data_IF_601472406821
#
_entry.id   IF_601472406821
#
_cell.length_a   1.000
_cell.length_b   1.000
_cell.length_c   1.000
_cell.angle_alpha   90.00
_cell.angle_beta   90.00
_cell.angle_gamma   90.00
#
_symmetry.space_group_name_H-M   'P 1'
#
loop_
_entity.id
_entity.type
_entity.pdbx_description
1 polymer ?
#
# COMPACT_ATOMS: atom_id res chain seq x y z
N UNK A 1 -2.89 21.97 -8.77
CA UNK A 1 -2.18 21.37 -9.01
C UNK A 1 -2.32 21.15 -10.68
N UNK A 2 -1.43 20.74 -11.61
CA UNK A 2 -1.15 21.45 -13.00
C UNK A 2 -1.62 20.72 -13.84
N UNK A 3 -2.55 21.37 -15.21
CA UNK A 3 -2.84 20.87 -15.84
C UNK A 3 -1.84 19.72 -17.11
N UNK A 4 -0.23 20.01 -16.65
CA UNK A 4 0.24 18.92 -16.80
C UNK A 4 0.41 17.42 -16.63
N UNK A 5 0.06 17.75 -14.97
CA UNK A 5 -0.71 16.31 -14.00
C UNK A 5 -1.73 15.68 -14.56
N UNK A 6 -2.61 16.15 -15.13
CA UNK A 6 -3.63 16.00 -15.91
C UNK A 6 -4.15 15.77 -16.84
N UNK A 7 -3.08 15.98 -17.87
CA UNK A 7 -2.41 15.51 -19.15
C UNK A 7 -1.77 14.22 -18.77
N UNK A 8 -1.00 14.12 -18.16
CA UNK A 8 -0.15 12.77 -18.13
C UNK A 8 -1.08 11.65 -17.20
N UNK A 9 -1.35 12.28 -16.57
CA UNK A 9 -2.86 10.91 -16.35
C UNK A 9 -3.49 10.32 -17.25
N UNK A 10 -4.37 11.41 -17.77
CA UNK A 10 -5.02 10.94 -19.04
C UNK A 10 -4.28 10.20 -20.08
N UNK A 11 -3.35 10.54 -20.26
CA UNK A 11 -2.44 9.93 -21.71
C UNK A 11 -1.92 9.06 -20.85
N UNK A 12 -1.64 8.38 -19.87
CA UNK A 12 -1.47 6.54 -19.35
C UNK A 12 -2.67 6.13 -19.00
N UNK A 13 -3.59 6.67 -19.06
CA UNK A 13 -5.28 6.03 -19.16
C UNK A 13 -5.59 5.57 -20.40
N UNK A 14 -5.31 6.14 -21.57
CA UNK A 14 -5.43 6.06 -22.98
C UNK A 14 -4.53 4.95 -23.40
N UNK A 15 -3.66 4.92 -22.74
CA UNK A 15 -2.63 3.79 -22.89
C UNK A 15 -2.71 2.55 -22.47
N UNK A 16 -3.15 1.87 -21.37
CA UNK A 16 -3.46 1.43 -20.64
C UNK A 16 -5.75 0.67 -20.95
N UNK A 17 -5.90 1.85 -21.85
CA UNK A 17 -7.48 1.32 -22.08
C UNK A 17 -7.69 0.16 -22.38
N UNK A 18 -6.67 0.19 -23.88
CA UNK A 18 -7.33 -1.40 -24.57
C UNK A 18 -6.99 -2.64 -23.80
N UNK A 19 -6.04 -2.53 -22.73
CA UNK A 19 -5.44 -3.55 -22.05
C UNK A 19 -6.69 -4.01 -20.96
N UNK A 20 -7.70 -2.88 -20.21
CA UNK A 20 -8.93 -2.60 -19.79
C UNK A 20 -10.31 -3.37 -20.65
N UNK A 21 -10.10 -2.81 -21.61
CA UNK A 21 -11.60 -3.00 -22.38
C UNK A 21 -11.14 -4.97 -22.86
N UNK A 22 -10.02 -5.50 -23.05
CA UNK A 22 -9.83 -6.83 -23.37
C UNK A 22 -9.88 -7.31 -22.21
N UNK A 23 -9.30 -7.38 -20.96
CA UNK A 23 -9.61 -7.86 -20.09
C UNK A 23 -11.40 -7.78 -19.11
N UNK A 24 -12.06 -6.43 -19.35
CA UNK A 24 -13.23 -6.41 -19.55
C UNK A 24 -14.41 -7.13 -19.80
N UNK A 25 -13.90 -7.59 -21.58
CA UNK A 25 -15.02 -8.02 -22.48
C UNK A 25 -14.56 -9.85 -21.61
N UNK A 26 -13.45 -9.81 -21.50
CA UNK A 26 -13.04 -11.50 -20.99
C UNK A 26 -13.76 -11.76 -19.83
N UNK A 27 -13.94 -10.93 -18.54
CA UNK A 27 -14.80 -11.14 -17.77
C UNK A 27 -13.50 -11.20 -16.56
N UNK A 28 -12.45 -10.88 -16.92
CA UNK A 28 -11.26 -10.97 -16.02
C UNK A 28 -11.55 -10.89 -14.75
N UNK A 29 -11.23 -11.72 -13.23
CA UNK A 29 -11.95 -11.29 -11.93
C UNK A 29 -11.07 -10.29 -11.45
N UNK A 30 -11.36 -9.27 -11.14
CA UNK A 30 -9.67 -8.02 -10.94
C UNK A 30 -9.33 -8.49 -9.56
N UNK A 31 -9.51 -9.70 -8.71
CA UNK A 31 -8.99 -9.99 -7.84
C UNK A 31 -7.96 -11.05 -8.68
N UNK A 32 -8.07 -11.86 -9.47
CA UNK A 32 -6.88 -12.07 -9.88
C UNK A 32 -5.70 -11.48 -10.57
N UNK A 33 -5.94 -10.52 -11.23
CA UNK A 33 -5.32 -9.33 -11.42
C UNK A 33 -4.17 -8.46 -10.38
N UNK A 34 -5.05 -7.98 -9.19
CA UNK A 34 -4.47 -8.03 -8.15
C UNK A 34 -3.56 -8.87 -7.50
N UNK A 35 -3.84 -10.50 -7.58
CA UNK A 35 -3.06 -11.34 -7.24
C UNK A 35 -1.55 -11.16 -7.94
N UNK A 36 -2.10 -11.36 -9.31
CA UNK A 36 -0.73 -11.15 -10.17
C UNK A 36 0.34 -9.87 -9.83
N UNK A 37 -0.30 -9.09 -9.92
CA UNK A 37 0.54 -7.87 -9.23
C UNK A 37 1.30 -8.12 -8.11
N UNK A 38 0.67 -8.34 -7.01
CA UNK A 38 0.99 -9.14 -5.93
C UNK A 38 2.26 -9.45 -5.98
N UNK A 39 2.43 -10.77 -6.76
CA UNK A 39 3.18 -11.76 -6.97
C UNK A 39 4.66 -11.12 -8.04
N UNK A 40 4.09 -10.30 -8.96
CA UNK A 40 4.93 -9.87 -9.47
C UNK A 40 6.28 -8.84 -8.57
N UNK A 41 5.29 -7.70 -8.03
CA UNK A 41 5.91 -7.14 -6.27
C UNK A 41 7.02 -8.26 -5.89
N UNK A 42 6.35 -9.07 -5.10
CA UNK A 42 7.35 -10.12 -4.63
C UNK A 42 8.33 -10.60 -5.23
N UNK A 43 8.42 -10.65 -6.87
CA UNK A 43 9.41 -11.19 -7.62
C UNK A 43 10.25 -10.09 -7.50
N UNK A 44 10.12 -8.74 -8.07
CA UNK A 44 10.87 -7.37 -7.47
C UNK A 44 11.80 -7.25 -6.39
N UNK A 45 10.88 -8.03 -5.28
CA UNK A 45 11.12 -8.14 -4.10
C UNK A 45 12.53 -8.97 -3.56
N UNK A 46 12.36 -10.31 -4.10
CA UNK A 46 13.50 -11.25 -4.14
C UNK A 46 14.79 -10.58 -5.31
N UNK A 47 14.19 -9.75 -6.28
CA UNK A 47 15.48 -9.22 -7.47
C UNK A 47 16.55 -8.19 -6.74
N UNK A 48 15.26 -7.25 -5.74
CA UNK A 48 16.32 -6.70 -4.75
C UNK A 48 17.53 -7.63 -3.66
N UNK A 49 16.63 -8.49 -3.32
CA UNK A 49 17.34 -9.15 -1.86
C UNK A 49 18.53 -9.58 -2.69
N UNK A 50 18.50 -9.79 -3.85
CA UNK A 50 20.16 -10.00 -5.12
C UNK A 50 20.80 -9.20 -5.63
N UNK A 51 20.67 -7.60 -4.98
CA UNK A 51 21.28 -7.07 -5.18
C UNK A 51 20.99 -6.21 -6.64
N UNK A 52 20.48 -7.31 -7.26
CA UNK A 52 20.04 -6.71 -9.07
C UNK A 52 19.02 -5.55 -9.08
N UNK A 53 19.20 -4.25 -8.34
CA UNK A 53 18.92 -3.09 -7.95
C UNK A 53 18.08 -2.49 -9.20
N UNK A 54 18.92 -2.18 -10.17
CA UNK A 54 17.87 -1.65 -11.61
C UNK A 54 16.87 -2.80 -12.02
N UNK A 55 17.47 -3.66 -12.46
CA UNK A 55 15.97 -5.03 -12.50
C UNK A 55 15.09 -4.59 -11.92
N UNK A 56 14.84 -4.92 -10.06
CA UNK A 56 13.96 -4.85 -9.77
C UNK A 56 13.24 -3.03 -9.43
N UNK A 57 14.08 -2.25 -9.63
CA UNK A 57 13.20 -0.62 -9.73
C UNK A 57 12.58 -1.03 -11.28
N UNK A 58 12.77 -1.92 -12.33
CA UNK A 58 11.99 -2.12 -13.67
C UNK A 58 10.81 -2.94 -13.57
N UNK A 59 11.09 -3.74 -12.85
CA UNK A 59 10.01 -4.60 -12.21
C UNK A 59 9.05 -4.21 -11.50
N UNK A 60 9.34 -3.80 -10.51
CA UNK A 60 8.50 -2.78 -9.19
C UNK A 60 7.61 -1.75 -10.26
N UNK A 61 8.35 -1.00 -11.22
CA UNK A 61 7.34 0.36 -11.98
C UNK A 61 6.65 -0.12 -12.86
N UNK A 62 6.88 -1.70 -13.23
CA UNK A 62 6.13 -2.15 -14.61
C UNK A 62 4.54 -2.86 -13.42
N UNK A 63 4.63 -3.08 -12.14
CA UNK A 63 3.69 -3.82 -11.28
C UNK A 63 2.67 -2.86 -10.80
N UNK A 64 3.35 -1.48 -10.56
CA UNK A 64 1.80 -0.32 -10.68
C UNK A 64 0.99 -0.16 -11.88
N UNK A 65 0.97 -0.83 -12.85
CA UNK A 65 0.01 -1.19 -14.01
C UNK A 65 -1.09 -1.87 -13.37
N UNK A 66 -0.82 -2.59 -12.87
CA UNK A 66 -1.73 -3.65 -12.00
C UNK A 66 -2.58 -3.38 -11.45
N UNK A 67 -2.37 -2.47 -10.40
CA UNK A 67 -3.18 -1.57 -9.58
C UNK A 67 -3.71 -0.77 -10.18
N UNK A 68 -3.62 -0.35 -10.64
CA UNK A 68 -4.65 0.70 -12.00
C UNK A 68 -5.55 -0.52 -13.10
N UNK A 69 -4.81 -1.46 -13.61
CA UNK A 69 -5.65 -2.43 -14.12
C UNK A 69 -6.81 -2.92 -13.36
N UNK A 70 -6.94 -3.35 -12.29
CA UNK A 70 -7.75 -4.20 -11.36
C UNK A 70 -8.85 -3.04 -11.41
N UNK A 71 -8.23 -1.96 -10.58
CA UNK A 71 -9.78 -1.08 -10.42
C UNK A 71 -10.34 -0.54 -11.37
N UNK A 72 -10.04 -0.19 -12.48
CA UNK A 72 -10.55 -0.06 -13.50
C UNK A 72 -11.38 -1.18 -14.36
N UNK A 73 -10.74 -2.20 -14.63
CA UNK A 73 -12.24 -3.11 -15.21
C UNK A 73 -12.50 -4.17 -13.61
N UNK A 74 -12.80 -3.53 -12.58
CA UNK A 74 -13.76 -3.82 -11.40
C UNK A 74 -14.88 -2.69 -11.92
N UNK A 75 -14.10 -1.47 -11.91
CA UNK A 75 -15.25 -0.38 -12.62
C UNK A 75 -16.44 -0.95 -13.34
N UNK A 76 -15.44 -0.66 -14.72
CA UNK A 76 -15.79 -1.22 -15.89
C UNK A 76 -17.13 -2.18 -15.83
N UNK A 77 -16.92 -3.65 -15.34
CA UNK A 77 -17.34 -4.70 -15.45
C UNK A 77 -18.47 -4.99 -14.39
N UNK A 78 -18.54 -4.13 -13.37
CA UNK A 78 -19.57 -3.54 -12.36
C UNK A 78 -18.84 -4.70 -11.30
N UNK A 79 -18.21 -5.50 -10.95
CA UNK A 79 -17.80 -6.58 -10.31
C UNK A 79 -16.77 -5.25 -8.95
N UNK A 80 -17.09 -4.18 -8.37
CA UNK A 80 -16.66 -3.78 -7.69
C UNK A 80 -17.30 -4.51 -5.69
N UNK A 81 -16.95 -5.17 -5.31
CA UNK A 81 -17.03 -5.75 -4.27
C UNK A 81 -16.61 -5.13 -2.61
N UNK A 82 -16.87 -5.39 -1.61
CA UNK A 82 -16.50 -4.78 -0.38
C UNK A 82 -15.20 -5.93 -0.16
N UNK A 83 -15.61 -7.15 -0.46
CA UNK A 83 -14.01 -8.05 -0.45
C UNK A 83 -12.71 -7.97 -1.35
N UNK A 84 -13.72 -7.25 -2.57
CA UNK A 84 -12.45 -6.68 -3.11
C UNK A 84 -11.66 -5.64 -3.07
N UNK A 85 -11.88 -4.69 -2.19
CA UNK A 85 -11.64 -3.28 -1.39
C UNK A 85 -10.48 -3.81 -0.28
N UNK A 86 -11.09 -4.74 0.40
CA UNK A 86 -10.58 -5.56 1.58
C UNK A 86 -9.22 -6.33 0.78
N UNK A 87 -9.40 -6.78 0.23
CA UNK A 87 -8.01 -7.66 -0.59
C UNK A 87 -7.15 -6.72 -1.14
N UNK A 88 -7.24 -6.10 -1.81
CA UNK A 88 -6.72 -5.09 -2.45
C UNK A 88 -5.98 -4.52 -1.18
N UNK A 89 -6.46 -3.67 -0.50
CA UNK A 89 -5.76 -3.45 0.58
C UNK A 89 -5.07 -4.18 1.36
N UNK A 90 -5.28 -5.08 1.50
CA UNK A 90 -4.84 -6.15 2.02
C UNK A 90 -3.28 -6.84 1.55
N UNK A 91 -3.28 -6.80 0.29
CA UNK A 91 -1.96 -7.54 -0.64
C UNK A 91 -0.97 -5.78 -0.88
N UNK A 92 -1.72 -5.24 -0.99
CA UNK A 92 -0.82 -3.93 -1.12
C UNK A 92 0.03 -3.66 0.23
N UNK A 93 -0.25 -4.27 1.28
CA UNK A 93 0.66 -4.04 2.80
C UNK A 93 1.59 -5.52 2.28
N UNK A 94 1.12 -6.71 1.76
CA UNK A 94 2.30 -7.77 1.55
C UNK A 94 3.47 -7.31 0.50
N UNK A 95 2.77 -6.60 -0.33
CA UNK A 95 3.73 -5.31 -1.69
C UNK A 95 4.73 -5.10 -0.75
N UNK A 96 4.11 -4.10 0.14
CA UNK A 96 4.86 -2.59 0.58
C UNK A 96 5.99 -3.35 1.75
N UNK A 97 5.68 -4.30 2.16
CA UNK A 97 6.70 -5.00 3.07
C UNK A 97 7.05 -5.87 2.35
N UNK A 98 7.04 -6.54 1.11
CA UNK A 98 8.35 -7.64 0.58
C UNK A 98 9.05 -6.77 -0.22
N UNK A 99 9.07 -5.45 -0.48
CA UNK A 99 9.95 -4.64 -1.46
C UNK A 99 11.13 -4.07 -0.11
N UNK A 100 10.10 -4.21 0.94
CA UNK A 100 11.47 -3.51 2.15
C UNK A 100 11.96 -4.75 2.10
N UNK A 101 11.31 -6.03 2.92
CA UNK A 101 12.08 -6.90 3.10
C UNK A 101 13.24 -7.48 1.88
N UNK A 102 12.95 -7.46 1.04
CA UNK A 102 14.39 -7.82 0.01
C UNK A 102 15.06 -7.01 -0.05
N UNK A 103 15.06 -5.50 0.45
CA UNK A 103 16.01 -4.72 0.41
C UNK A 103 16.86 -4.80 1.76
N UNK A 104 15.95 -5.57 2.65
CA UNK A 104 16.78 -5.63 4.06
C UNK A 104 17.84 -6.65 4.35
N UNK A 105 16.96 -7.80 3.58
CA UNK A 105 18.24 -9.26 3.37
C UNK A 105 19.17 -8.58 2.43
N UNK A 106 19.30 -7.77 1.05
CA UNK A 106 20.16 -6.80 0.46
C UNK A 106 21.34 -6.53 1.84
N UNK A 107 21.13 -5.45 2.31
CA UNK A 107 21.85 -5.06 3.01
C UNK A 107 22.17 -5.79 4.04
N UNK A 108 21.86 -6.81 4.42
CA UNK A 108 22.19 -7.92 5.55
C UNK A 108 23.00 -9.09 5.10
N UNK A 109 23.11 -9.10 3.52
CA UNK A 109 23.72 -10.69 2.95
C UNK A 109 24.83 -10.13 1.85
N UNK A 110 24.74 -8.81 1.19
CA UNK A 110 25.69 -8.40 0.48
C UNK A 110 26.90 -7.98 0.89
N UNK A 111 28.19 -8.65 0.73
CA UNK A 111 29.63 -8.58 0.60
C UNK A 111 29.67 -7.06 1.09
N UNK A 112 29.61 -6.58 -0.46
CA UNK A 112 29.63 -5.14 -0.17
C UNK A 112 29.60 -4.02 0.29
N UNK A 113 28.22 -3.81 0.53
CA UNK A 113 27.15 -3.43 0.88
C UNK A 113 26.26 -3.43 2.57
N UNK A 114 26.80 -4.13 3.18
CA UNK A 114 26.59 -4.63 4.38
C UNK A 114 26.41 -3.84 5.15
N UNK A 115 25.52 -3.65 5.22
CA UNK A 115 24.88 -2.62 6.74
C UNK A 115 23.83 -2.68 7.45
N UNK A 116 24.52 -2.75 8.66
CA UNK A 116 23.35 -2.76 10.03
C UNK A 116 22.78 -2.09 10.15
N UNK A 117 23.49 -0.68 10.15
CA UNK A 117 22.46 0.33 10.18
C UNK A 117 20.96 0.71 9.25
N UNK A 118 21.05 0.24 7.57
CA UNK A 118 20.62 0.33 6.86
C UNK A 118 19.43 -1.04 6.70
N UNK A 119 19.80 -1.66 7.52
CA UNK A 119 18.85 -2.55 8.00
C UNK A 119 17.52 -2.65 8.85
N UNK A 120 18.01 -1.87 9.88
CA UNK A 120 17.60 -1.35 11.12
C UNK A 120 16.69 -0.07 10.30
N UNK A 121 17.18 0.52 9.23
CA UNK A 121 16.03 1.41 8.67
C UNK A 121 14.97 0.97 7.71
N UNK A 122 15.46 -0.35 7.23
CA UNK A 122 14.71 -0.86 6.23
C UNK A 122 13.38 -1.81 7.24
N UNK A 123 13.62 -1.77 8.34
CA UNK A 123 13.15 -2.93 9.12
C UNK A 123 11.89 -1.54 10.05
N UNK A 124 12.51 -0.39 10.25
CA UNK A 124 11.71 0.75 10.80
C UNK A 124 10.54 1.53 9.38
N UNK A 125 10.99 1.36 8.19
CA UNK A 125 10.09 1.28 6.80
C UNK A 125 9.16 0.18 6.77
N UNK A 126 9.72 -0.57 7.22
CA UNK A 126 8.14 -1.71 7.56
C UNK A 126 7.33 -1.76 8.56
N UNK A 127 7.78 -1.47 9.47
CA UNK A 127 6.80 -0.94 10.92
C UNK A 127 6.32 0.36 10.54
N UNK A 128 6.65 1.40 9.91
CA UNK A 128 5.87 2.64 9.86
C UNK A 128 4.88 2.48 8.86
N UNK A 129 5.51 1.91 7.92
CA UNK A 129 4.38 1.57 6.45
C UNK A 129 2.92 0.72 7.21
N UNK A 130 3.46 -0.07 7.70
CA UNK A 130 2.00 -0.86 8.27
C UNK A 130 1.70 -0.50 9.34
N UNK A 131 2.00 0.88 10.66
CA UNK A 131 1.34 1.48 11.21
C UNK A 131 0.63 2.57 10.65
N UNK A 132 1.22 3.19 9.54
CA UNK A 132 0.48 4.49 8.31
C UNK A 132 -0.96 3.75 8.31
N UNK A 133 -0.61 2.19 7.70
CA UNK A 133 -2.14 1.82 6.95
C UNK A 133 -3.31 1.31 8.03
N UNK A 134 -2.49 0.84 9.34
CA UNK A 134 -3.23 0.20 10.69
C UNK A 134 -4.21 1.70 11.12
N UNK A 135 -3.58 2.71 11.44
CA UNK A 135 -3.99 3.69 11.81
C UNK A 135 -5.01 4.68 11.28
N UNK A 136 -4.75 4.53 9.91
CA UNK A 136 -5.72 4.43 8.72
C UNK A 136 -6.91 3.60 8.78
N UNK A 137 -6.85 2.52 8.77
CA UNK A 137 -7.79 1.50 8.83
C UNK A 137 -8.55 1.65 10.55
N UNK A 138 -8.27 2.06 11.38
CA UNK A 138 -8.82 2.11 12.91
C UNK A 138 -9.29 3.17 13.03
N UNK A 139 -8.71 4.56 12.21
CA UNK A 139 -9.61 5.74 12.85
C UNK A 139 -11.09 5.60 11.95
N UNK A 140 -10.98 4.60 10.63
CA UNK A 140 -12.10 4.76 9.56
C UNK A 140 -12.98 4.11 10.45
N UNK A 141 -12.87 2.77 11.11
CA UNK A 141 -13.50 1.77 12.35
C UNK A 141 -14.32 2.23 13.02
N UNK A 142 -13.40 4.08 13.67
CA UNK A 142 -14.29 4.79 14.41
C UNK A 142 -14.76 5.55 13.82
N UNK A 143 -15.38 5.71 12.57
CA UNK A 143 -15.80 7.15 11.86
C UNK A 143 -15.13 8.11 11.45
N UNK A 144 -13.89 8.13 11.51
CA UNK A 144 -12.99 9.52 11.37
C UNK A 144 -12.32 9.25 10.35
N UNK A 145 -12.44 10.34 9.09
CA UNK A 145 -12.04 10.15 8.14
C UNK A 145 -10.16 10.58 8.36
N UNK A 146 -9.36 9.82 8.48
CA UNK A 146 -7.84 10.37 8.90
C UNK A 146 -6.69 10.74 7.69
N UNK A 147 -7.32 11.57 6.55
CA UNK A 147 -6.85 11.60 5.08
C UNK A 147 -5.68 12.46 5.03
N UNK A 148 -4.93 12.12 6.48
CA UNK A 148 -3.37 12.71 6.52
C UNK A 148 -2.27 12.10 6.64
N UNK A 149 -1.05 12.68 5.97
CA UNK A 149 0.04 12.08 5.62
C UNK A 149 1.15 12.84 4.51
N UNK A 150 1.76 12.12 4.32
CA UNK A 150 3.43 13.17 3.61
C UNK A 150 3.46 12.21 1.91
N UNK A 151 3.66 10.79 2.28
CA UNK A 151 3.87 10.40 0.92
C UNK A 151 2.39 9.14 0.97
N UNK A 152 2.07 9.19 0.15
CA UNK A 152 0.99 8.03 -0.47
C UNK A 152 1.31 7.16 -0.97
N UNK A 153 1.03 5.47 -1.05
CA UNK A 153 1.25 4.49 -1.58
C UNK A 153 1.86 4.86 -2.57
N UNK A 154 1.14 5.04 -3.96
CA UNK A 154 1.73 5.39 -5.62
C UNK A 154 2.85 5.86 -5.42
N UNK A 155 3.08 7.04 -4.41
CA UNK A 155 4.55 8.08 -4.67
C UNK A 155 5.57 7.00 -4.10
N UNK A 156 5.63 6.05 -2.74
CA UNK A 156 6.37 5.09 -2.35
C UNK A 156 6.59 4.08 -3.57
N UNK A 157 5.89 3.69 -4.11
CA UNK A 157 5.93 2.52 -5.09
C UNK A 157 6.89 2.89 -6.00
N UNK A 158 6.44 4.61 -6.66
CA UNK A 158 7.56 5.65 -7.81
C UNK A 158 9.01 5.65 -7.13
N UNK A 159 8.64 6.34 -6.15
CA UNK A 159 10.29 6.38 -5.78
C UNK A 159 11.48 5.12 -4.98
N UNK A 160 10.52 3.79 -5.28
CA UNK A 160 11.15 2.68 -4.89
C UNK A 160 11.32 2.05 -6.19
N UNK A 161 10.43 2.34 -7.10
CA UNK A 161 10.61 1.89 -8.97
C UNK A 161 12.14 2.57 -9.40
N UNK A 162 11.48 3.87 -9.85
CA UNK A 162 12.08 5.14 -10.83
C UNK A 162 13.31 4.87 -10.41
N UNK A 163 13.76 5.85 -9.72
CA UNK A 163 15.06 6.00 -9.66
C UNK A 163 15.77 4.74 -9.38
N UNK A 164 15.65 3.92 -8.82
CA UNK A 164 16.27 1.97 -8.57
C UNK A 164 16.64 1.89 -10.29
N UNK A 165 15.53 1.79 -11.20
CA UNK A 165 15.11 1.78 -12.01
C UNK A 165 16.63 2.18 -13.54
N UNK A 166 16.45 3.47 -13.17
CA UNK A 166 17.63 4.37 -13.94
C UNK A 166 19.13 5.00 -13.48
N UNK A 167 18.92 4.16 -12.11
CA UNK A 167 20.52 5.01 -11.00
C UNK A 167 20.81 3.75 -10.53
N UNK A 168 20.32 2.62 -10.15
CA UNK A 168 20.84 1.27 -9.49
C UNK A 168 21.54 1.55 -8.45
N UNK A 169 22.78 1.60 -8.36
CA UNK A 169 23.53 1.07 -7.21
C UNK A 169 24.31 2.46 -7.67
N UNK A 170 24.30 3.13 -8.63
CA UNK A 170 25.26 4.61 -8.81
C UNK A 170 25.19 4.85 -7.95
N UNK A 171 26.57 6.01 -7.79
CA UNK A 171 27.09 7.06 -6.57
C UNK A 171 26.83 6.18 -5.06
N UNK A 172 27.99 4.66 -5.59
CA UNK A 172 27.88 3.51 -4.35
C UNK A 172 26.31 3.36 -3.43
N UNK A 173 25.44 3.28 -4.39
CA UNK A 173 23.79 2.95 -4.04
C UNK A 173 23.28 4.17 -2.87
N UNK A 174 23.90 5.74 -2.73
CA UNK A 174 23.19 6.31 -2.24
C UNK A 174 21.91 6.87 -1.87
N UNK A 175 21.36 7.13 -3.66
CA UNK A 175 20.10 7.21 -3.60
C UNK A 175 18.75 6.02 -3.03
N UNK A 176 19.42 4.79 -3.45
CA UNK A 176 19.03 3.89 -2.67
C UNK A 176 18.59 3.83 -1.00
N UNK A 177 19.88 4.29 -0.28
CA UNK A 177 19.90 4.65 1.12
C UNK A 177 19.11 5.64 1.62
N UNK A 178 19.13 7.21 0.43
CA UNK A 178 18.32 8.10 0.86
C UNK A 178 16.80 7.84 0.77
N UNK A 179 16.48 7.04 -0.38
CA UNK A 179 14.93 6.68 -0.44
C UNK A 179 14.04 6.26 0.80
N UNK A 180 15.22 4.81 1.22
CA UNK A 180 15.14 4.17 2.20
C UNK A 180 14.66 4.61 3.64
N UNK A 181 15.62 5.92 4.18
CA UNK A 181 15.46 6.48 5.20
C UNK A 181 14.22 7.45 4.90
N UNK A 182 14.11 8.49 4.02
CA UNK A 182 12.74 9.41 3.49
C UNK A 182 11.76 8.34 3.93
N UNK A 183 11.84 7.23 3.58
CA UNK A 183 10.15 6.67 3.34
C UNK A 183 10.05 6.14 5.06
N UNK A 184 11.23 5.64 5.71
CA UNK A 184 11.74 5.49 6.92
C UNK A 184 11.26 6.57 7.84
N UNK A 185 11.66 7.76 7.48
CA UNK A 185 11.24 9.16 8.14
C UNK A 185 9.59 9.47 8.14
N UNK A 186 9.42 9.28 7.03
CA UNK A 186 8.29 9.84 6.73
C UNK A 186 6.72 8.97 6.98
N UNK A 187 6.81 7.75 6.78
CA UNK A 187 5.77 6.86 7.13
C UNK A 187 6.08 6.95 9.12
N UNK A 188 6.95 7.08 9.91
CA UNK A 188 6.73 7.22 11.29
C UNK A 188 6.05 9.02 11.81
N UNK A 189 6.45 10.44 10.87
CA UNK A 189 5.52 11.08 11.07
C UNK A 189 4.12 11.39 10.30
N UNK A 190 4.12 10.28 9.36
CA UNK A 190 2.92 10.28 9.05
C UNK A 190 1.72 9.59 9.88
N UNK A 191 2.17 8.02 11.18
CA UNK A 191 1.72 7.52 11.61
C UNK A 191 1.09 8.37 13.21
N UNK A 192 2.50 9.13 13.40
CA UNK A 192 2.24 10.18 14.60
C UNK A 192 1.21 11.24 14.02
N UNK A 193 1.12 11.80 13.24
CA UNK A 193 0.32 13.05 12.64
C UNK A 193 -1.19 12.45 12.43
N UNK A 194 -1.30 11.17 12.32
CA UNK A 194 -3.31 10.35 12.08
C UNK A 194 -3.41 10.07 13.39
N UNK A 195 -2.45 9.76 14.67
CA UNK A 195 -2.63 9.36 15.84
C UNK A 195 -2.83 11.00 16.20
N UNK A 196 -2.26 12.17 16.19
CA UNK A 196 -2.27 13.27 16.60
C UNK A 196 -3.71 14.14 16.16
N UNK A 197 -4.43 13.64 14.79
CA UNK A 197 -5.44 13.60 14.34
C UNK A 197 -6.40 13.29 14.43
N UNK A 198 -6.25 11.99 15.20
CA UNK A 198 -7.52 11.09 15.93
C UNK A 198 -7.51 11.64 17.53
N UNK A 199 -6.74 12.09 18.32
CA UNK A 199 -6.94 12.54 19.23
C UNK A 199 -7.36 13.82 19.46
N UNK A 200 -7.16 14.81 18.09
CA UNK A 200 -7.91 15.94 18.24
C UNK A 200 -9.71 15.91 18.05
N UNK A 201 -9.73 15.20 17.09
CA UNK A 201 -11.06 15.07 16.39
C UNK A 201 -12.08 14.20 17.87
N UNK A 202 -11.17 13.33 18.61
CA UNK A 202 -11.93 12.43 19.41
C UNK A 202 -12.35 13.56 20.74
N UNK A 203 -11.12 14.57 20.86
CA UNK A 203 -11.28 15.47 21.75
C UNK A 203 -12.54 16.45 22.20
N UNK A 204 -13.18 16.79 20.74
CA UNK A 204 -13.88 17.71 20.78
C UNK A 204 -15.30 16.92 20.91
N UNK A 205 -15.74 15.35 20.71
CA UNK A 205 -16.71 14.62 20.73
C UNK A 205 -17.35 14.61 22.66
N UNK A 206 -16.25 15.07 23.42
CA UNK A 206 -16.85 14.48 24.46
C UNK A 206 -18.17 15.18 25.30
N UNK A 207 -19.10 15.03 24.99
CA UNK A 207 -20.83 15.72 25.38
C UNK A 207 -20.56 15.57 26.96
N UNK A 208 -20.69 17.09 27.70
CA UNK A 208 -21.01 17.31 29.04
C UNK A 208 -21.78 16.06 29.31
N UNK A 209 -20.74 15.68 30.57
CA UNK A 209 -21.00 14.41 31.52
C UNK A 209 -22.51 14.81 31.60
N UNK A 210 -23.17 13.26 31.33
CA UNK A 210 -25.26 13.87 31.03
C UNK A 210 -26.54 13.05 30.59
N UNK A 211 -25.52 12.43 29.28
CA UNK A 211 -26.28 11.73 28.36
C UNK A 211 -26.01 10.09 28.59
N UNK A 212 -26.89 9.19 29.05
CA UNK A 212 -26.46 7.69 28.31
C UNK A 212 -25.75 7.28 26.92
N UNK A 213 -25.70 6.55 26.54
CA UNK A 213 -24.70 6.44 25.43
C UNK A 213 -26.13 5.51 24.69
N UNK A 214 -25.90 6.25 23.32
CA UNK A 214 -27.04 5.76 22.32
C UNK A 214 -27.16 3.95 22.75
N UNK A 215 -27.75 3.35 22.56
CA UNK A 215 -28.21 1.93 22.28
C UNK A 215 -27.42 1.65 21.11
N UNK A 216 -26.41 0.21 21.20
CA UNK A 216 -25.62 0.10 19.86
C UNK A 216 -26.93 -0.35 18.60
N UNK A 217 -27.43 0.41 17.86
CA UNK A 217 -27.88 0.12 17.09
C UNK A 217 -26.89 -0.94 16.19
N UNK A 218 -26.51 -2.28 16.40
CA UNK A 218 -26.34 -3.26 15.53
C UNK A 218 -26.87 -3.24 13.82
N UNK A 219 -26.14 -3.41 13.11
CA UNK A 219 -26.65 -2.87 11.58
C UNK A 219 -27.46 -4.48 11.03
N UNK A 220 -28.36 -3.79 10.99
CA UNK A 220 -29.74 -4.13 10.30
C UNK A 220 -29.17 -5.32 9.03
N UNK A 221 -28.50 -6.48 9.08
CA UNK A 221 -28.39 -7.25 8.23
C UNK A 221 -27.23 -9.00 8.40
N UNK A 222 -26.95 -8.66 9.92
CA UNK A 222 -25.60 -9.42 10.63
C UNK A 222 -26.39 -11.16 10.16
N UNK A 223 -26.18 -11.75 9.42
CA UNK A 223 -26.28 -13.08 9.12
C UNK A 223 -26.27 -13.66 11.06
N UNK A 224 -27.11 -14.77 11.26
CA UNK A 224 -27.15 -15.18 12.86
C UNK A 224 -26.51 -16.30 12.71
N UNK A 225 -25.70 -15.86 14.25
CA UNK A 225 -24.82 -17.10 14.46
C UNK A 225 -25.06 -18.51 14.31
N UNK A 226 -24.57 -19.53 13.24
CA UNK A 226 -25.08 -20.88 13.14
C UNK A 226 -24.01 -21.30 14.47
N UNK A 227 -25.51 -21.74 15.08
CA UNK A 227 -25.42 -22.56 16.50
C UNK A 227 -24.87 -24.14 16.21
N UNK A 228 -23.49 -24.26 16.95
CA UNK A 228 -22.48 -25.58 16.55
C UNK A 228 -23.61 -26.85 17.20
N UNK A 229 -24.42 -27.64 16.40
CA UNK A 229 -25.32 -28.57 16.36
C UNK A 229 -24.37 -29.73 17.23
N UNK A 230 -24.47 -30.19 18.63
CA UNK A 230 -24.16 -31.18 19.13
C UNK A 230 -24.04 -32.31 18.59
N UNK A 231 -23.50 -33.28 18.48
CA UNK A 231 -23.40 -34.32 18.28
C UNK A 231 -24.43 -35.49 19.33
N UNK A 232 -25.47 -35.83 19.19
CA UNK A 232 -25.44 -37.52 19.99
C UNK A 232 -24.78 -38.58 18.93
#
# INVERSE_FOLDING_TARGET
MSKLWDSIQAGYLRLIEPVVEYLARRRVNPNVITTLGTLCTISAAIIYAYGHISIAGWVLGLTAIFDVLDGHVARRTGQTTTFGAFYDSTLDRVSDGAVLAGLTVFYSTDSARHSVPMVVVCLAAIMGTFLTSYTRARAEALGIEAKVGLIQRAERVVLLSAPQAFFGLAFDGLILKAIVILLAVTSWVTAVQRIAFVRRATAVRVPARGGAPPPHTAPEGAPAPVHARSPR
#
